data_IF_569697674591
#
_entry.id   IF_569697674591
#
_cell.length_a   1.000
_cell.length_b   1.000
_cell.length_c   1.000
_cell.angle_alpha   90.00
_cell.angle_beta   90.00
_cell.angle_gamma   90.00
#
_symmetry.space_group_name_H-M   'P 1'
#
loop_
_entity.id
_entity.type
_entity.pdbx_description
1 polymer ?
#
# COMPACT_ATOMS: atom_id res chain seq x y z
N UNK A 1 12.51 -4.69 -18.71
CA UNK A 1 11.39 -4.85 -17.59
C UNK A 1 10.27 -3.98 -17.74
N UNK A 2 8.98 -4.58 -18.52
CA UNK A 2 7.71 -3.44 -18.43
C UNK A 2 7.11 -3.51 -16.86
N UNK A 3 7.30 -2.10 -16.61
CA UNK A 3 6.42 -1.99 -15.46
C UNK A 3 5.11 -1.48 -15.79
N UNK A 4 4.30 -2.31 -15.38
CA UNK A 4 2.81 -3.10 -15.58
C UNK A 4 2.14 -2.17 -14.60
N UNK A 5 1.72 -0.49 -14.77
CA UNK A 5 1.29 0.05 -13.94
C UNK A 5 -0.42 -0.01 -14.08
N UNK A 6 -0.81 0.18 -13.02
CA UNK A 6 -2.73 -0.17 -12.63
C UNK A 6 -3.00 1.38 -11.89
N UNK A 7 -4.03 2.00 -12.95
CA UNK A 7 -4.53 3.27 -12.29
C UNK A 7 -5.93 2.76 -11.46
N UNK A 8 -5.36 3.51 -10.17
CA UNK A 8 -6.60 2.93 -9.13
C UNK A 8 -7.88 4.08 -9.60
N UNK A 9 -9.43 3.49 -9.40
CA UNK A 9 -9.94 4.07 -9.68
C UNK A 9 -10.92 4.38 -8.24
N UNK A 10 -11.74 5.07 -7.94
CA UNK A 10 -13.06 5.31 -7.19
C UNK A 10 -13.97 3.78 -6.66
N UNK A 11 -14.01 3.24 -5.49
CA UNK A 11 -14.71 1.99 -5.85
C UNK A 11 -14.07 1.13 -6.05
N UNK A 12 -12.86 1.11 -6.44
CA UNK A 12 -11.95 0.07 -7.29
C UNK A 12 -11.13 -0.78 -5.92
N UNK A 13 -11.41 -1.93 -5.61
CA UNK A 13 -10.83 -3.00 -5.33
C UNK A 13 -9.10 -2.57 -4.97
N UNK A 14 -8.65 -2.27 -4.12
CA UNK A 14 -7.10 -1.87 -3.67
C UNK A 14 -5.94 -3.71 -3.85
N UNK A 15 -5.08 -3.51 -5.36
CA UNK A 15 -4.09 -4.44 -4.78
C UNK A 15 -3.68 -4.94 -3.78
N UNK A 16 -3.30 -6.21 -3.14
CA UNK A 16 -3.06 -6.38 -1.58
C UNK A 16 -1.08 -6.07 -1.75
N UNK A 17 -0.89 -5.74 -0.97
CA UNK A 17 0.64 -5.48 -0.74
C UNK A 17 1.16 -5.52 0.66
N UNK A 18 2.29 -6.08 0.78
CA UNK A 18 3.53 -6.10 2.15
C UNK A 18 4.15 -4.95 1.98
N UNK A 19 4.81 -4.28 3.44
CA UNK A 19 5.22 -3.39 3.88
C UNK A 19 5.81 -3.94 5.10
N UNK A 20 7.36 -3.94 5.31
CA UNK A 20 7.83 -3.49 6.23
C UNK A 20 8.24 -2.22 6.55
N UNK A 21 8.06 -2.52 7.95
CA UNK A 21 7.97 -1.31 9.25
C UNK A 21 9.38 -0.92 9.40
N UNK A 22 9.67 0.42 9.73
CA UNK A 22 11.19 0.26 10.71
C UNK A 22 10.72 -0.13 11.68
N UNK A 23 10.93 -0.75 12.08
CA UNK A 23 11.13 -2.01 13.44
C UNK A 23 11.17 -3.64 12.71
N UNK A 24 11.24 -3.35 11.46
CA UNK A 24 11.26 -4.70 10.76
C UNK A 24 9.94 -5.73 10.88
N UNK A 25 8.88 -5.02 10.78
CA UNK A 25 7.30 -5.54 10.94
C UNK A 25 6.47 -5.59 9.96
N UNK A 26 6.61 -6.99 9.02
CA UNK A 26 5.54 -6.90 8.24
C UNK A 26 4.17 -6.83 8.28
N UNK A 27 3.65 -6.03 7.68
CA UNK A 27 2.24 -5.21 7.28
C UNK A 27 2.05 -5.99 6.19
N UNK A 28 0.57 -6.65 6.51
CA UNK A 28 0.18 -6.80 5.07
C UNK A 28 -1.62 -5.98 4.77
N UNK A 29 -1.46 -4.89 3.69
CA UNK A 29 -3.05 -4.17 3.52
C UNK A 29 -3.67 -4.87 4.02
N UNK A 30 -4.05 -6.17 3.80
CA UNK A 30 -5.52 -6.94 3.57
C UNK A 30 -5.90 -7.27 5.28
N UNK A 31 -4.67 -7.20 6.31
CA UNK A 31 -5.18 -7.53 7.62
C UNK A 31 -5.65 -6.12 8.03
N UNK A 32 -5.92 -4.92 7.48
CA UNK A 32 -6.92 -3.87 8.06
C UNK A 32 -7.95 -3.63 7.86
N UNK A 33 -9.02 -5.29 6.87
CA UNK A 33 -9.94 -5.09 6.73
C UNK A 33 -10.83 -4.69 7.74
N UNK A 34 -11.83 -3.86 7.14
CA UNK A 34 -13.28 -3.78 8.36
C UNK A 34 -12.53 -2.12 9.34
N UNK A 35 -11.62 -1.91 9.09
CA UNK A 35 -10.95 -0.42 9.62
C UNK A 35 -10.96 0.42 8.51
N UNK A 36 -10.95 2.26 8.21
CA UNK A 36 -11.07 2.65 7.03
C UNK A 36 -9.19 2.83 7.27
N UNK A 37 -8.54 2.64 6.54
CA UNK A 37 -7.03 3.23 5.99
C UNK A 37 -6.65 4.45 5.23
N UNK A 38 -5.53 5.37 5.58
CA UNK A 38 -5.23 5.99 4.48
C UNK A 38 -3.81 5.85 4.39
N UNK A 39 -3.32 5.57 3.02
CA UNK A 39 -2.58 5.69 2.44
C UNK A 39 -1.90 6.73 2.02
N UNK A 40 -0.47 7.15 2.67
CA UNK A 40 0.49 8.11 2.18
C UNK A 40 1.38 7.76 1.32
N UNK A 41 2.04 7.91 0.21
CA UNK A 41 3.63 7.70 -0.47
C UNK A 41 4.10 9.22 -0.32
N UNK A 42 5.08 9.25 0.93
CA UNK A 42 6.08 9.72 1.09
C UNK A 42 7.52 9.84 0.05
N UNK A 43 7.87 10.71 -0.57
CA UNK A 43 9.44 10.97 -0.98
C UNK A 43 9.72 11.86 -0.03
N UNK A 44 11.01 11.05 0.52
CA UNK A 44 12.43 11.40 1.54
C UNK A 44 13.40 12.06 0.08
N UNK A 45 13.63 13.71 0.54
CA UNK A 45 14.22 14.29 -0.01
C UNK A 45 15.33 14.07 1.06
N UNK A 46 16.38 13.83 0.69
CA UNK A 46 17.67 13.69 1.27
C UNK A 46 18.43 14.83 0.66
#
# INVERSE_FOLDING_TARGET
>A
MRRNSITLTVGRSVPDFTLSSIDGREHVLSSYRGQRVLIVFLRGTW
#
